data_IF_325039112878
#
_entry.id   IF_325039112878
#
_cell.length_a   1.000
_cell.length_b   1.000
_cell.length_c   1.000
_cell.angle_alpha   90.00
_cell.angle_beta   90.00
_cell.angle_gamma   90.00
#
_symmetry.space_group_name_H-M   'P 1'
#
loop_
_entity.id
_entity.type
_entity.pdbx_description
1 polymer ?
#
# COMPACT_ATOMS: atom_id res chain seq x y z
N UNK A 1 23.17 -11.09 -13.61
CA UNK A 1 23.68 -10.75 -12.37
C UNK A 1 23.90 -9.34 -12.46
N UNK A 2 23.02 -8.60 -11.47
CA UNK A 2 23.22 -7.09 -11.63
C UNK A 2 24.30 -6.85 -10.46
N UNK A 3 25.40 -5.80 -10.60
CA UNK A 3 26.98 -6.24 -9.81
C UNK A 3 26.12 -5.50 -8.44
N UNK A 4 26.34 -6.03 -7.23
CA UNK A 4 25.93 -5.46 -5.93
C UNK A 4 26.67 -4.00 -6.15
N UNK A 5 26.35 -3.16 -5.52
CA UNK A 5 27.12 -1.35 -5.21
C UNK A 5 27.95 -1.85 -4.11
N UNK A 6 29.30 -1.91 -4.37
CA UNK A 6 30.16 -1.70 -3.57
C UNK A 6 30.06 -1.14 -2.60
N UNK A 7 29.18 -0.14 -2.61
CA UNK A 7 29.16 0.98 -1.37
C UNK A 7 27.90 0.39 -0.22
N UNK A 8 26.94 -0.16 -0.90
CA UNK A 8 26.07 -0.99 -0.12
C UNK A 8 26.69 -1.98 1.01
N UNK A 9 27.90 -3.04 0.55
CA UNK A 9 28.71 -3.81 0.80
C UNK A 9 29.70 -3.22 1.81
N UNK A 10 30.58 -1.87 1.37
CA UNK A 10 31.03 -1.32 2.48
C UNK A 10 30.67 -1.42 3.39
N UNK A 11 28.73 -0.36 3.37
CA UNK A 11 28.05 0.06 4.60
C UNK A 11 27.47 -1.09 5.36
N UNK A 12 27.30 -2.47 4.73
CA UNK A 12 26.89 -3.76 5.82
C UNK A 12 28.39 -3.61 6.63
N UNK A 13 29.42 -3.68 6.17
CA UNK A 13 30.59 -4.00 6.99
C UNK A 13 31.08 -3.26 8.26
N UNK A 14 30.67 -1.67 7.80
CA UNK A 14 30.60 -0.57 8.67
C UNK A 14 29.74 -0.93 9.82
N UNK A 15 28.58 -1.34 9.70
CA UNK A 15 27.16 -1.03 10.15
C UNK A 15 27.35 -2.61 11.24
N UNK A 16 27.54 -3.56 10.82
CA UNK A 16 27.86 -5.09 11.04
C UNK A 16 29.08 -5.63 10.97
N UNK A 17 30.23 -5.46 11.94
CA UNK A 17 32.02 -5.64 11.44
C UNK A 17 31.80 -7.04 11.73
N UNK A 18 31.24 -7.80 12.25
CA UNK A 18 31.11 -9.07 12.36
C UNK A 18 30.22 -10.03 11.91
N UNK A 19 29.36 -9.51 10.74
CA UNK A 19 28.62 -10.13 10.07
C UNK A 19 29.31 -10.97 9.22
N UNK A 20 29.90 -12.36 8.87
CA UNK A 20 29.86 -13.51 7.83
C UNK A 20 28.62 -13.14 6.66
N UNK A 21 29.30 -12.73 5.49
CA UNK A 21 28.39 -12.74 4.17
C UNK A 21 28.31 -14.08 3.77
N UNK A 22 27.60 -14.91 3.76
CA UNK A 22 27.72 -15.83 2.98
C UNK A 22 26.79 -16.10 1.12
N UNK A 23 25.75 -15.30 1.45
CA UNK A 23 24.61 -15.28 0.56
C UNK A 23 24.45 -13.62 0.47
N UNK A 24 24.52 -13.38 -0.81
CA UNK A 24 23.34 -11.79 -1.03
C UNK A 24 22.36 -11.88 -1.92
N UNK A 25 21.36 -11.58 -1.80
CA UNK A 25 20.37 -11.49 -2.93
C UNK A 25 20.02 -9.98 -3.07
N UNK A 26 20.30 -9.61 -4.02
CA UNK A 26 19.57 -8.02 -4.39
C UNK A 26 18.36 -7.57 -5.31
N UNK A 27 17.38 -6.84 -4.69
CA UNK A 27 16.46 -6.34 -5.08
C UNK A 27 15.96 -5.12 -5.34
N UNK A 28 16.57 -4.53 -6.11
CA UNK A 28 16.47 -3.29 -7.02
C UNK A 28 15.03 -2.63 -7.46
N UNK A 29 13.83 -3.52 -7.21
CA UNK A 29 12.62 -2.97 -8.05
C UNK A 29 11.88 -2.12 -7.59
N UNK A 30 12.41 -1.78 -6.22
CA UNK A 30 11.60 -1.19 -5.58
C UNK A 30 11.77 0.47 -5.73
N UNK A 31 10.44 1.43 -5.50
CA UNK A 31 10.46 2.55 -6.67
C UNK A 31 11.79 3.39 -4.90
N UNK A 32 11.92 3.17 -4.17
CA UNK A 32 12.06 4.10 -2.85
C UNK A 32 13.51 3.71 -2.20
N UNK A 33 13.64 1.92 -2.35
CA UNK A 33 14.84 1.64 -1.68
C UNK A 33 15.60 0.22 -2.59
N UNK A 34 16.61 0.12 -2.30
CA UNK A 34 17.57 -0.64 -2.28
C UNK A 34 17.30 -1.87 -1.45
N UNK A 35 17.43 -2.95 -1.94
CA UNK A 35 17.21 -4.12 -0.82
C UNK A 35 17.96 -5.29 -1.08
N UNK A 36 18.92 -5.45 0.10
CA UNK A 36 19.79 -6.99 -0.27
C UNK A 36 19.50 -7.46 0.75
N UNK A 37 19.04 -8.93 0.84
CA UNK A 37 18.65 -9.88 1.59
C UNK A 37 20.13 -10.81 1.96
N UNK A 38 20.90 -10.76 2.85
CA UNK A 38 22.10 -11.67 3.20
C UNK A 38 21.46 -12.54 4.06
N UNK A 39 22.44 -13.61 3.99
CA UNK A 39 22.17 -14.99 4.45
C UNK A 39 20.39 -15.48 4.88
N UNK A 40 19.67 -14.74 3.81
CA UNK A 40 18.33 -15.01 4.40
C UNK A 40 17.87 -14.78 5.87
N UNK A 41 18.71 -14.23 6.34
CA UNK A 41 18.57 -13.57 8.12
C UNK A 41 18.38 -11.94 8.04
N UNK A 42 19.07 -11.45 6.93
CA UNK A 42 18.74 -9.51 7.23
C UNK A 42 18.54 -9.01 5.95
N UNK A 43 17.85 -8.20 6.67
CA UNK A 43 17.25 -7.00 5.00
C UNK A 43 17.68 -5.86 5.49
N UNK A 44 18.02 -5.20 4.81
CA UNK A 44 18.89 -4.65 4.35
C UNK A 44 18.41 -3.27 3.31
N UNK A 45 18.11 -2.04 3.60
CA UNK A 45 17.18 -1.51 2.85
C UNK A 45 18.23 0.32 2.54
N UNK A 46 18.35 0.53 1.50
CA UNK A 46 19.04 1.65 1.22
C UNK A 46 18.28 2.88 0.96
N UNK A 47 17.92 3.82 1.06
CA UNK A 47 17.07 4.29 0.55
C UNK A 47 17.64 5.39 -0.61
N UNK A 48 17.17 4.85 -1.99
CA UNK A 48 17.64 5.92 -3.33
C UNK A 48 17.95 6.87 -3.35
N UNK A 49 18.65 7.76 -4.17
CA UNK A 49 19.10 9.03 -3.51
C UNK A 49 18.68 10.60 -3.54
N UNK A 50 16.96 10.11 -3.27
CA UNK A 50 15.94 11.27 -3.31
C UNK A 50 15.53 11.21 -1.91
N UNK A 51 15.67 12.94 -1.14
CA UNK A 51 15.22 13.37 -0.21
C UNK A 51 13.56 12.46 0.59
N UNK A 52 12.73 12.33 -0.34
CA UNK A 52 11.37 11.78 -0.32
C UNK A 52 11.76 10.01 0.14
N UNK A 53 12.42 9.55 -0.62
CA UNK A 53 12.96 7.86 0.09
C UNK A 53 13.58 8.02 1.55
N UNK A 54 14.01 9.03 1.83
CA UNK A 54 14.46 8.70 3.12
C UNK A 54 13.67 9.28 4.07
N UNK A 55 12.68 10.00 3.93
CA UNK A 55 11.22 10.63 4.73
C UNK A 55 10.35 9.19 4.80
N UNK A 56 10.30 8.61 3.50
CA UNK A 56 9.29 7.72 3.72
C UNK A 56 10.06 6.24 4.87
N UNK A 57 11.25 6.03 4.89
CA UNK A 57 11.85 5.57 5.19
C UNK A 57 12.00 5.50 7.18
N UNK A 58 12.42 6.92 7.03
CA UNK A 58 12.25 7.32 8.47
C UNK A 58 10.55 7.15 9.46
N UNK A 59 9.55 7.84 8.90
CA UNK A 59 8.31 7.39 8.53
C UNK A 59 7.81 6.07 8.94
N UNK A 60 8.61 4.74 8.31
CA UNK A 60 8.00 3.43 8.42
C UNK A 60 8.64 3.08 9.57
N UNK A 61 9.42 3.47 10.43
CA UNK A 61 10.30 3.21 11.46
C UNK A 61 9.28 3.82 12.50
N UNK A 62 8.95 4.68 12.59
CA UNK A 62 7.88 5.48 13.77
C UNK A 62 6.93 4.37 13.43
N UNK A 63 6.23 4.13 12.42
CA UNK A 63 5.27 3.32 12.29
C UNK A 63 5.43 2.22 12.92
N UNK A 64 6.47 1.46 12.60
CA UNK A 64 6.46 -0.50 13.06
C UNK A 64 6.77 -0.02 14.56
N UNK A 65 7.32 1.12 15.19
CA UNK A 65 7.65 1.50 16.09
C UNK A 65 6.02 1.44 17.27
N UNK A 66 5.52 2.17 16.82
CA UNK A 66 3.89 2.30 16.97
C UNK A 66 3.45 1.39 16.96
N UNK A 67 3.34 0.81 15.83
CA UNK A 67 1.82 -0.90 15.59
C UNK A 67 2.27 -1.64 16.24
N UNK A 68 3.72 -2.10 16.83
CA UNK A 68 4.35 -3.49 16.93
C UNK A 68 3.72 -4.06 18.28
N UNK A 69 3.35 -3.04 19.16
CA UNK A 69 2.49 -3.89 20.40
C UNK A 69 0.85 -3.72 20.07
N UNK A 70 0.33 -3.19 18.94
CA UNK A 70 -0.76 -2.97 18.74
C UNK A 70 -1.59 -3.65 18.01
N UNK A 71 -0.91 -4.27 17.24
CA UNK A 71 -1.45 -5.68 15.99
C UNK A 71 -1.21 -6.72 16.03
N UNK A 72 -1.85 -7.50 15.81
CA UNK A 72 -1.68 -9.29 16.13
C UNK A 72 -0.69 -9.47 14.46
N UNK A 73 -0.78 -9.54 13.62
CA UNK A 73 0.16 -9.55 12.19
C UNK A 73 1.67 -8.94 12.68
N UNK A 74 2.68 -10.30 12.88
CA UNK A 74 3.99 -9.34 13.36
C UNK A 74 4.61 -8.72 12.65
N UNK A 75 5.31 -7.36 12.62
CA UNK A 75 5.61 -6.08 11.88
C UNK A 75 7.08 -6.51 12.19
N UNK A 76 7.95 -5.92 10.73
CA UNK A 76 9.40 -5.95 10.20
C UNK A 76 10.14 -5.82 12.29
N UNK A 77 11.04 -6.85 12.64
CA UNK A 77 12.01 -6.28 13.48
C UNK A 77 12.89 -5.52 13.62
N UNK A 78 12.98 -4.50 13.46
CA UNK A 78 14.33 -3.48 13.35
C UNK A 78 15.47 -3.58 14.13
N UNK A 79 16.72 -3.85 13.64
CA UNK A 79 17.77 -4.50 14.17
C UNK A 79 18.43 -2.94 14.38
N UNK A 80 18.17 -2.05 13.16
CA UNK A 80 19.26 -0.95 13.18
C UNK A 80 18.24 0.12 12.06
N UNK A 81 18.39 1.45 12.68
CA UNK A 81 17.73 2.33 11.72
C UNK A 81 18.93 3.52 11.61
N UNK A 82 18.76 4.37 10.57
CA UNK A 82 19.91 5.02 10.41
C UNK A 82 19.19 5.98 9.05
N UNK A 83 19.78 7.35 8.88
CA UNK A 83 18.80 8.11 7.90
C UNK A 83 19.39 7.20 6.34
N UNK A 84 20.26 6.71 5.94
CA UNK A 84 20.72 5.46 5.02
C UNK A 84 20.58 4.83 4.97
N UNK A 85 20.22 4.18 6.27
CA UNK A 85 20.08 2.27 6.13
C UNK A 85 18.79 2.29 7.15
N UNK A 86 18.12 0.96 6.55
CA UNK A 86 17.31 0.21 7.90
C UNK A 86 17.48 -1.02 7.59
N UNK A 87 17.68 -1.93 9.39
CA UNK A 87 18.01 -3.06 8.99
C UNK A 87 16.84 -4.07 10.03
N UNK A 88 16.42 -4.95 9.22
CA UNK A 88 15.17 -5.72 9.96
C UNK A 88 15.99 -7.33 9.77
N UNK A 89 15.05 -8.42 10.53
CA UNK A 89 15.19 -9.67 10.12
C UNK A 89 13.96 -10.41 9.18
N UNK A 90 14.97 -10.61 8.33
CA UNK A 90 14.62 -11.32 6.94
C UNK A 90 12.95 -11.82 7.67
N UNK A 91 11.37 -11.62 6.75
CA UNK A 91 10.73 -12.62 7.21
C UNK A 91 10.35 -13.69 6.05
N UNK A 92 10.00 -14.71 6.39
CA UNK A 92 9.78 -16.36 5.51
C UNK A 92 8.62 -15.92 5.04
N UNK A 93 7.76 -15.38 3.73
CA UNK A 93 6.81 -15.57 3.39
C UNK A 93 7.06 -15.24 1.84
N UNK A 94 5.62 -15.30 1.20
CA UNK A 94 5.62 -14.66 -0.31
C UNK A 94 4.51 -13.66 0.03
N UNK A 95 4.63 -12.75 -1.06
CA UNK A 95 3.40 -11.78 -1.69
C UNK A 95 1.85 -12.85 -2.11
N UNK A 96 1.20 -12.20 -0.69
CA UNK A 96 -0.14 -12.80 -1.12
C UNK A 96 -0.75 -11.90 -2.07
N UNK A 97 -0.69 -12.96 -3.75
CA UNK A 97 -1.50 -12.24 -4.75
C UNK A 97 -3.05 -12.65 -4.87
N UNK A 98 -3.55 -11.93 -5.43
CA UNK A 98 -4.79 -12.46 -6.06
C UNK A 98 -4.92 -13.70 -6.32
N UNK A 99 -4.32 -14.30 -7.47
CA UNK A 99 -4.48 -16.07 -7.25
C UNK A 99 -4.27 -17.00 -6.78
N UNK A 100 -3.64 -16.53 -5.07
CA UNK A 100 -3.48 -17.35 -4.16
C UNK A 100 -4.83 -17.40 -3.53
N UNK A 101 -5.66 -15.69 -3.42
CA UNK A 101 -6.90 -15.67 -2.67
C UNK A 101 -7.99 -16.68 -4.06
N UNK A 102 -7.74 -16.69 -4.99
CA UNK A 102 -8.87 -17.60 -6.32
C UNK A 102 -8.83 -18.89 -5.81
N UNK A 103 -7.46 -19.33 -5.65
CA UNK A 103 -6.91 -20.73 -5.50
C UNK A 103 -7.22 -21.49 -4.19
N UNK A 104 -7.81 -20.46 -3.06
CA UNK A 104 -7.54 -21.09 -1.53
C UNK A 104 -9.23 -21.37 -1.78
N UNK A 105 -9.80 -22.63 -1.11
CA UNK A 105 -11.55 -22.55 -0.16
C UNK A 105 -11.86 -21.58 0.61
N UNK A 106 -13.22 -21.40 0.50
CA UNK A 106 -13.65 -20.41 1.02
C UNK A 106 -13.49 -19.86 2.45
N UNK A 107 -12.88 -21.11 3.50
CA UNK A 107 -12.43 -21.35 5.02
C UNK A 107 -11.00 -20.20 4.93
N UNK A 108 -10.18 -20.65 4.19
CA UNK A 108 -8.72 -20.41 3.70
C UNK A 108 -8.92 -18.58 3.48
N UNK A 109 -10.05 -18.36 2.41
CA UNK A 109 -10.83 -16.84 1.93
C UNK A 109 -10.67 -16.24 3.18
N UNK A 110 -11.95 -16.91 4.01
CA UNK A 110 -12.43 -16.34 5.00
C UNK A 110 -11.30 -16.05 6.00
N UNK A 111 -10.47 -16.98 6.38
CA UNK A 111 -9.49 -17.01 7.65
C UNK A 111 -8.86 -15.88 7.40
N UNK A 112 -8.18 -15.67 6.03
CA UNK A 112 -6.46 -14.72 5.24
C UNK A 112 -7.68 -13.17 6.03
N UNK A 113 -9.02 -13.11 5.36
CA UNK A 113 -9.94 -12.44 5.08
C UNK A 113 -10.10 -11.06 6.77
N UNK A 114 -10.41 -12.21 7.60
CA UNK A 114 -10.32 -11.92 9.26
C UNK A 114 -9.37 -11.61 9.44
N UNK A 115 -7.51 -12.13 9.38
CA UNK A 115 -6.65 -11.43 9.69
C UNK A 115 -6.19 -9.86 8.68
N UNK A 116 -6.48 -10.21 7.64
CA UNK A 116 -6.07 -8.73 7.12
C UNK A 116 -7.11 -7.30 7.73
N UNK A 117 -8.46 -8.13 8.13
CA UNK A 117 -9.31 -6.83 8.70
C UNK A 117 -9.17 -7.07 10.05
N UNK A 118 -9.00 -7.52 11.04
CA UNK A 118 -8.57 -7.10 12.12
C UNK A 118 -6.86 -6.34 12.30
N UNK A 119 -6.18 -6.61 11.31
CA UNK A 119 -4.95 -6.09 11.13
C UNK A 119 -5.44 -4.33 11.00
N UNK A 120 -6.22 -3.98 9.59
CA UNK A 120 -6.29 -2.70 9.37
C UNK A 120 -7.47 -2.27 10.33
N UNK A 121 -8.33 -2.92 10.90
CA UNK A 121 -9.16 -2.53 12.25
C UNK A 121 -7.85 -1.63 13.66
N UNK A 122 -7.24 -2.35 13.79
CA UNK A 122 -6.09 -2.56 14.97
C UNK A 122 -5.28 -1.13 14.29
N UNK A 123 -4.74 -1.27 13.63
CA UNK A 123 -4.32 -0.16 12.82
C UNK A 123 -5.04 1.56 13.00
N UNK A 124 -6.21 1.48 12.09
CA UNK A 124 -7.20 2.50 11.96
C UNK A 124 -7.36 2.77 13.61
N UNK A 125 -7.70 1.89 14.31
CA UNK A 125 -8.19 2.41 16.05
C UNK A 125 -6.93 3.11 16.78
N UNK A 126 -6.00 3.18 16.09
CA UNK A 126 -5.00 3.81 16.58
C UNK A 126 -5.36 5.53 17.41
N UNK A 127 -5.30 5.21 18.68
CA UNK A 127 -5.75 6.65 19.40
C UNK A 127 -4.87 7.79 18.17
N UNK A 128 -5.71 9.08 17.77
CA UNK A 128 -5.18 10.12 17.14
C UNK A 128 -3.97 10.79 18.12
N UNK A 129 -4.13 10.69 19.55
CA UNK A 129 -3.20 11.66 20.16
C UNK A 129 -1.37 10.63 20.50
N UNK A 130 -2.13 9.46 20.05
CA UNK A 130 -1.09 8.75 20.36
C UNK A 130 0.21 9.14 18.68
N UNK A 131 -0.64 9.04 17.65
CA UNK A 131 -0.04 8.83 16.40
C UNK A 131 0.20 10.53 16.14
N UNK A 132 -0.02 10.89 16.80
CA UNK A 132 0.07 13.08 16.67
C UNK A 132 1.56 12.61 17.88
N UNK A 133 1.25 12.46 19.09
CA UNK A 133 2.31 12.82 19.61
C UNK A 133 3.76 11.87 19.37
N UNK A 134 3.87 11.03 18.21
CA UNK A 134 5.00 9.95 17.45
C UNK A 134 5.21 10.94 16.01
N UNK A 135 4.65 12.40 16.03
CA UNK A 135 5.19 12.96 14.80
C UNK A 135 5.07 12.21 13.42
N UNK A 136 3.92 11.70 13.67
CA UNK A 136 3.40 10.96 12.20
C UNK A 136 2.63 12.23 11.62
N UNK A 137 2.61 12.61 10.39
CA UNK A 137 2.01 13.53 9.80
C UNK A 137 0.78 12.61 8.49
N UNK A 138 0.26 13.17 7.90
CA UNK A 138 -0.58 13.08 7.41
C UNK A 138 -0.07 11.88 6.00
N UNK A 139 -0.45 11.25 5.54
CA UNK A 139 -0.59 9.98 4.37
C UNK A 139 -0.28 10.96 3.52
N UNK A 140 0.99 10.73 2.17
CA UNK A 140 1.58 10.91 1.25
C UNK A 140 -0.07 10.75 -0.05
N UNK A 141 -0.74 9.71 0.50
CA UNK A 141 -1.19 8.74 -0.41
C UNK A 141 -2.66 9.56 -0.11
N UNK A 142 -2.98 10.64 1.24
CA UNK A 142 -4.45 10.72 1.09
C UNK A 142 -5.17 11.74 0.48
N UNK A 143 -6.17 12.11 -0.14
CA UNK A 143 -6.26 12.89 -0.82
C UNK A 143 -7.88 13.44 -0.36
N UNK A 144 -7.68 15.25 -0.71
CA UNK A 144 -8.87 15.29 -0.12
C UNK A 144 -9.63 15.96 -1.55
N UNK A 145 -10.59 16.73 -1.30
CA UNK A 145 -11.97 16.84 -2.18
C UNK A 145 -11.28 17.32 -3.87
N UNK A 146 -10.68 18.69 -3.68
CA UNK A 146 -9.46 19.28 -4.43
C UNK A 146 -9.02 18.64 -5.12
N UNK A 147 -8.14 17.88 -4.59
CA UNK A 147 -7.00 16.83 -5.29
C UNK A 147 -7.74 15.99 -5.74
N UNK A 148 -9.07 15.37 -5.95
CA UNK A 148 -9.52 14.23 -6.76
C UNK A 148 -10.38 15.04 -8.09
N UNK A 149 -10.92 16.36 -7.62
CA UNK A 149 -11.64 16.94 -8.77
C UNK A 149 -9.86 17.59 -9.50
N UNK A 150 -8.99 18.27 -8.91
CA UNK A 150 -7.65 18.45 -9.92
C UNK A 150 -7.57 17.05 -10.44
N UNK A 151 -7.46 15.52 -10.20
CA UNK A 151 -7.49 14.93 -11.35
C UNK A 151 -7.58 14.55 -11.79
N UNK A 152 -9.54 14.57 -11.49
CA UNK A 152 -10.41 15.13 -12.93
C UNK A 152 -10.52 15.65 -14.22
N UNK A 153 -10.18 17.21 -13.82
CA UNK A 153 -9.49 18.17 -14.71
C UNK A 153 -8.68 17.30 -15.43
N UNK A 154 -7.26 17.20 -15.17
CA UNK A 154 -5.90 16.90 -15.39
C UNK A 154 -6.65 15.43 -16.45
N UNK A 155 -6.99 14.42 -16.39
CA UNK A 155 -7.71 13.22 -17.04
C UNK A 155 -8.66 13.80 -18.07
N UNK A 156 -9.46 14.54 -17.97
CA UNK A 156 -10.57 15.42 -19.01
C UNK A 156 -9.26 15.96 -20.01
N UNK A 157 -8.23 16.62 -19.61
CA UNK A 157 -7.12 17.01 -20.48
C UNK A 157 -6.33 16.06 -20.64
N UNK A 158 -5.80 15.73 -20.28
CA UNK A 158 -4.53 14.34 -20.49
C UNK A 158 -4.80 13.03 -20.83
N UNK A 159 -5.67 12.44 -20.86
CA UNK A 159 -6.17 11.10 -21.14
C UNK A 159 -7.32 11.17 -21.78
N UNK A 160 -8.50 12.32 -21.68
CA UNK A 160 -9.71 12.05 -22.10
C UNK A 160 -9.63 11.93 -24.05
N UNK A 161 -8.22 12.66 -24.43
CA UNK A 161 -7.90 12.85 -26.34
C UNK A 161 -7.89 11.35 -26.63
N UNK A 162 -7.23 10.44 -25.37
CA UNK A 162 -6.51 8.97 -26.21
C UNK A 162 -7.61 7.95 -25.51
N UNK A 163 -8.82 8.32 -24.56
CA UNK A 163 -9.88 7.21 -24.34
C UNK A 163 -10.93 7.11 -25.51
N UNK A 164 -11.76 5.68 -25.54
CA UNK A 164 -13.08 6.04 -26.54
C UNK A 164 -13.96 6.43 -25.63
N UNK A 165 -15.53 6.83 -26.46
CA UNK A 165 -15.90 7.69 -26.10
C UNK A 165 -16.99 7.12 -24.40
N UNK A 166 -17.12 5.50 -24.25
CA UNK A 166 -17.74 5.17 -23.57
C UNK A 166 -16.96 5.07 -22.18
N UNK A 167 -15.90 5.26 -22.29
CA UNK A 167 -14.76 5.37 -21.44
C UNK A 167 -14.63 6.28 -20.77
N UNK A 168 -14.69 7.58 -21.31
CA UNK A 168 -15.24 9.11 -20.99
C UNK A 168 -16.01 8.92 -20.07
N UNK A 169 -17.26 8.39 -20.46
CA UNK A 169 -18.19 8.26 -20.07
C UNK A 169 -18.36 7.81 -18.81
N UNK A 170 -17.76 6.44 -18.65
CA UNK A 170 -17.59 5.79 -17.65
C UNK A 170 -16.78 6.61 -16.29
N UNK A 171 -16.23 7.43 -16.68
CA UNK A 171 -14.93 8.13 -16.01
C UNK A 171 -16.07 9.22 -15.46
N UNK A 172 -16.84 10.36 -16.19
CA UNK A 172 -17.39 11.40 -16.32
C UNK A 172 -18.71 10.81 -15.15
N UNK A 173 -18.96 9.63 -15.13
CA UNK A 173 -19.94 8.86 -14.07
C UNK A 173 -19.32 8.78 -13.15
N UNK A 174 -18.15 8.19 -12.61
CA UNK A 174 -17.48 7.88 -11.92
C UNK A 174 -16.84 8.91 -10.86
N UNK A 175 -16.53 10.20 -11.26
CA UNK A 175 -16.60 11.46 -10.65
C UNK A 175 -17.46 12.44 -10.05
N UNK A 176 -18.81 11.87 -10.85
CA UNK A 176 -20.07 12.47 -10.64
C UNK A 176 -20.64 12.67 -8.92
N UNK A 177 -20.32 11.89 -8.52
CA UNK A 177 -20.51 12.19 -6.70
C UNK A 177 -20.19 13.12 -6.09
N UNK A 178 -18.41 13.08 -6.42
CA UNK A 178 -17.77 14.45 -6.09
C UNK A 178 -17.98 15.58 -6.45
N UNK A 179 -18.41 15.65 -7.50
CA UNK A 179 -18.58 16.79 -8.16
C UNK A 179 -19.47 17.20 -7.37
N UNK A 180 -20.98 16.62 -7.40
CA UNK A 180 -22.03 16.80 -6.91
C UNK A 180 -22.34 17.26 -5.23
N UNK A 181 -21.71 16.35 -4.62
CA UNK A 181 -22.12 16.27 -3.42
C UNK A 181 -20.59 16.48 -2.62
N UNK A 182 -20.45 17.65 -1.73
CA UNK A 182 -19.16 18.41 -1.18
C UNK A 182 -19.22 17.47 -0.16
N UNK A 183 -20.21 17.01 0.48
CA UNK A 183 -19.54 16.15 1.59
C UNK A 183 -19.15 14.79 1.64
N UNK A 184 -19.28 13.90 -0.08
CA UNK A 184 -18.90 12.60 -0.39
C UNK A 184 -17.59 12.42 -0.21
N UNK A 185 -16.48 13.50 0.24
CA UNK A 185 -15.07 12.81 0.87
C UNK A 185 -15.16 12.98 2.31
N UNK A 186 -16.38 13.33 3.24
CA UNK A 186 -16.31 13.36 4.69
C UNK A 186 -15.80 12.61 5.52
N UNK A 187 -14.69 12.33 5.97
CA UNK A 187 -14.15 11.08 7.02
C UNK A 187 -13.78 11.38 7.95
N UNK A 188 -13.86 10.23 9.24
CA UNK A 188 -13.13 11.26 10.55
C UNK A 188 -11.39 10.32 10.05
N UNK A 189 -10.20 11.20 10.47
CA UNK A 189 -9.16 10.92 10.25
C UNK A 189 -8.69 9.66 11.19
N UNK A 190 -8.01 8.43 10.40
CA UNK A 190 -7.83 7.57 10.76
C UNK A 190 -6.07 7.32 10.56
N UNK A 191 -5.47 6.46 11.40
CA UNK A 191 -3.78 6.16 10.83
C UNK A 191 -4.06 5.11 9.82
N UNK A 192 -3.99 5.60 8.63
CA UNK A 192 -4.06 4.55 7.56
C UNK A 192 -2.51 3.67 7.03
N UNK A 193 -2.59 2.80 5.97
CA UNK A 193 -1.48 2.34 5.41
C UNK A 193 -0.82 3.13 4.25
N UNK A 194 -1.85 3.26 3.46
CA UNK A 194 -1.89 4.11 2.37
C UNK A 194 -1.29 2.84 1.24
N UNK A 195 -1.04 2.26 1.63
CA UNK A 195 -0.15 1.38 0.28
C UNK A 195 -0.24 -0.25 0.78
N UNK A 196 -1.39 -0.62 0.96
CA UNK A 196 -1.80 -2.43 1.08
C UNK A 196 -1.96 -2.50 -0.15
N UNK A 197 -1.19 -3.37 -0.74
CA UNK A 197 -0.96 -3.82 -1.92
C UNK A 197 -0.23 -5.71 -1.41
N UNK A 198 -1.04 -6.46 -2.40
CA UNK A 198 -0.20 -7.87 -2.25
C UNK A 198 1.40 -8.16 -2.16
N UNK A 199 2.04 -6.96 -3.05
CA UNK A 199 3.62 -7.00 -1.77
C UNK A 199 3.91 -6.87 -0.78
N UNK A 200 3.00 -6.04 -0.07
CA UNK A 200 3.60 -5.83 1.08
C UNK A 200 2.86 -6.88 2.33
N UNK A 201 2.41 -7.68 1.55
CA UNK A 201 1.53 -8.78 2.52
C UNK A 201 2.21 -10.07 2.26
N UNK A 202 2.70 -10.04 3.22
CA UNK A 202 3.55 -11.99 3.39
C UNK A 202 2.92 -12.96 3.96
N UNK A 203 2.93 -13.96 3.30
CA UNK A 203 1.81 -14.90 3.41
C UNK A 203 2.83 -16.79 3.39
N UNK A 204 2.41 -17.43 4.34
CA UNK A 204 3.25 -18.20 4.81
C UNK A 204 2.24 -19.66 4.09
N UNK A 205 2.49 -19.91 2.86
CA UNK A 205 1.85 -21.21 2.07
C UNK A 205 1.61 -22.81 3.06
N UNK A 206 2.52 -22.85 3.87
CA UNK A 206 2.73 -24.22 4.68
C UNK A 206 1.74 -24.06 5.68
N UNK A 207 1.68 -22.75 5.89
CA UNK A 207 1.01 -22.83 7.67
C UNK A 207 -0.38 -21.69 7.48
N UNK A 208 -0.71 -21.44 5.42
CA UNK A 208 -2.15 -20.60 5.57
C UNK A 208 -2.92 -19.47 5.93
N UNK A 209 -1.31 -18.64 6.42
CA UNK A 209 -1.64 -17.68 6.99
C UNK A 209 -0.70 -16.35 6.85
N UNK A 210 -1.05 -15.16 6.96
CA UNK A 210 -0.20 -13.80 6.65
C UNK A 210 0.48 -14.03 7.90
N UNK A 211 1.86 -13.76 7.57
CA UNK A 211 2.87 -13.72 8.41
C UNK A 211 3.53 -12.57 9.08
N UNK A 212 3.46 -11.65 7.86
CA UNK A 212 3.55 -9.89 8.42
C UNK A 212 3.33 -9.29 7.35
N UNK A 213 3.24 -7.62 7.60
CA UNK A 213 2.85 -6.40 6.63
C UNK A 213 4.19 -6.12 6.72
N UNK A 214 3.97 -5.70 5.75
CA UNK A 214 5.76 -4.58 5.20
C UNK A 214 5.07 -3.35 4.69
N UNK A 215 6.60 -2.32 4.59
CA UNK A 215 6.33 -1.05 3.90
C UNK A 215 5.35 -0.43 4.24
N UNK A 216 5.60 0.31 5.67
CA UNK A 216 4.89 1.65 6.27
C UNK A 216 5.24 2.99 6.31
N UNK A 217 6.03 3.44 4.38
CA UNK A 217 6.80 4.17 4.22
C UNK A 217 5.78 5.49 4.02
N UNK A 218 4.60 5.29 3.22
CA UNK A 218 3.58 6.08 3.09
C UNK A 218 1.92 6.01 4.24
N UNK A 219 2.61 5.21 5.54
CA UNK A 219 1.38 5.30 6.13
C UNK A 219 1.07 6.49 6.88
N UNK A 220 -0.05 7.13 7.67
CA UNK A 220 -0.01 8.25 8.16
C UNK A 220 -1.56 8.26 7.95
N UNK A 221 -2.06 9.76 8.64
CA UNK A 221 -3.17 10.31 9.00
C UNK A 221 -4.15 10.26 7.60
N UNK A 222 -5.13 9.51 7.50
CA UNK A 222 -5.96 9.96 6.38
C UNK A 222 -7.63 9.12 6.53
N UNK A 223 -7.75 9.11 5.06
CA UNK A 223 -9.13 8.13 5.34
C UNK A 223 -8.63 6.41 4.80
N UNK A 224 -9.41 5.76 5.65
CA UNK A 224 -9.08 4.46 5.76
C UNK A 224 -9.64 3.61 4.67
N UNK A 225 -11.06 4.41 3.88
CA UNK A 225 -11.27 4.41 2.85
C UNK A 225 -10.26 4.07 1.59
N UNK A 226 -9.49 4.62 1.81
CA UNK A 226 -7.90 4.12 0.60
C UNK A 226 -7.46 2.69 0.88
N UNK A 227 -7.13 2.13 2.23
CA UNK A 227 -6.38 0.94 2.26
C UNK A 227 -7.72 -0.15 2.04
N UNK A 228 -8.94 0.72 2.30
CA UNK A 228 -10.52 -0.74 1.80
C UNK A 228 -9.85 -0.37 -0.35
N UNK A 229 -9.91 0.36 -0.54
CA UNK A 229 -9.70 0.52 -1.94
C UNK A 229 -8.71 -0.51 -2.31
N UNK A 230 -7.03 -0.54 -1.94
CA UNK A 230 -6.26 -1.03 -2.13
C UNK A 230 -6.37 -2.73 -2.22
N UNK A 231 -7.45 -3.27 -1.14
CA UNK A 231 -7.92 -4.46 -0.86
C UNK A 231 -9.00 -4.73 -2.34
N UNK A 232 -10.50 -3.86 -2.71
CA UNK A 232 -11.28 -3.99 -3.69
C UNK A 232 -10.01 -4.44 -5.04
N UNK A 233 -8.80 -3.61 -5.28
CA UNK A 233 -8.37 -3.26 -6.30
C UNK A 233 -7.82 -4.58 -6.24
N UNK A 234 -7.13 -5.39 -5.48
CA UNK A 234 -6.38 -6.44 -5.11
C UNK A 234 -6.74 -7.54 -5.71
N UNK A 235 -7.60 -7.43 -4.68
CA UNK A 235 -7.97 -9.00 -3.76
C UNK A 235 -10.12 -8.64 -4.80
N UNK A 236 -10.76 -8.07 -4.75
CA UNK A 236 -12.08 -7.67 -4.73
C UNK A 236 -12.95 -7.65 -3.81
N UNK A 237 -14.10 -7.15 -4.06
CA UNK A 237 -14.97 -6.23 -3.13
C UNK A 237 -15.48 -7.57 -2.07
N UNK A 238 -15.35 -9.07 -2.77
CA UNK A 238 -16.42 -9.92 -2.43
C UNK A 238 -15.19 -10.26 -1.22
N UNK A 239 -13.78 -10.37 -1.38
CA UNK A 239 -13.01 -10.20 -0.36
C UNK A 239 -12.61 -9.26 0.84
N UNK A 240 -13.13 -7.98 0.52
CA UNK A 240 -13.36 -6.60 1.49
C UNK A 240 -14.52 -7.32 2.14
N UNK A 241 -15.77 -7.47 1.79
CA UNK A 241 -17.11 -7.80 2.57
C UNK A 241 -16.31 -8.72 3.13
N UNK A 242 -15.98 -10.02 3.00
CA UNK A 242 -15.52 -11.06 4.21
C UNK A 242 -14.10 -10.38 5.47
N UNK A 243 -14.07 -9.34 5.17
CA UNK A 243 -13.46 -8.70 6.59
C UNK A 243 -14.43 -7.59 7.29
N UNK A 244 -15.51 -7.89 6.92
CA UNK A 244 -16.56 -7.10 7.39
C UNK A 244 -17.23 -7.95 8.83
N UNK A 245 -16.98 -8.97 8.55
CA UNK A 245 -17.17 -10.00 10.14
C UNK A 245 -16.23 -9.87 10.80
N UNK A 246 -15.01 -9.12 10.92
CA UNK A 246 -14.21 -8.88 12.07
C UNK A 246 -14.64 -6.69 12.18
N UNK A 247 -14.03 -6.52 11.02
CA UNK A 247 -14.40 -5.05 10.67
C UNK A 247 -15.64 -4.67 10.28
N UNK A 248 -16.61 -4.48 10.45
CA UNK A 248 -17.97 -4.02 10.22
C UNK A 248 -17.89 -2.46 9.63
N UNK A 249 -17.28 -1.88 10.39
CA UNK A 249 -17.32 -0.44 10.12
C UNK A 249 -16.90 0.15 8.68
N UNK A 250 -15.86 -0.88 8.18
CA UNK A 250 -16.01 -0.76 6.53
C UNK A 250 -16.81 -0.50 5.63
N UNK A 251 -18.41 -1.33 6.24
CA UNK A 251 -19.63 -0.89 5.24
C UNK A 251 -19.89 0.84 5.11
N UNK A 252 -19.49 1.50 6.43
CA UNK A 252 -20.15 2.83 6.44
C UNK A 252 -18.90 3.92 5.53
N UNK A 253 -17.84 2.80 4.81
CA UNK A 253 -16.53 3.71 4.05
C UNK A 253 -16.73 2.95 2.47
N UNK A 254 -17.32 2.38 2.07
CA UNK A 254 -17.95 1.28 0.92
C UNK A 254 -17.77 2.55 -0.51
N UNK A 255 -18.24 3.71 -0.43
CA UNK A 255 -18.86 4.11 -1.62
C UNK A 255 -17.32 5.01 -1.70
N UNK A 256 -16.60 5.79 -0.80
CA UNK A 256 -15.40 6.27 -0.73
C UNK A 256 -14.23 4.91 -1.18
N UNK A 257 -14.31 4.17 -0.81
CA UNK A 257 -13.53 2.68 -0.90
C UNK A 257 -13.19 2.51 -2.78
N UNK A 258 -14.81 2.21 -3.04
CA UNK A 258 -14.63 2.04 -4.63
C UNK A 258 -14.39 3.58 -5.54
N UNK A 259 -14.60 4.38 -4.72
CA UNK A 259 -14.23 5.31 -5.62
C UNK A 259 -12.71 5.69 -5.73
N UNK A 260 -12.03 5.83 -4.74
CA UNK A 260 -10.86 5.54 -4.94
C UNK A 260 -10.52 4.30 -5.43
N UNK A 261 -10.85 3.03 -5.36
CA UNK A 261 -10.49 1.70 -6.52
C UNK A 261 -10.20 2.25 -7.55
N UNK A 262 -11.32 2.92 -8.17
CA UNK A 262 -11.56 3.62 -9.58
C UNK A 262 -11.05 4.11 -9.97
N UNK A 263 -10.62 4.83 -9.31
CA UNK A 263 -9.08 6.08 -9.59
C UNK A 263 -7.72 5.46 -10.14
N UNK A 264 -7.62 4.46 -9.56
CA UNK A 264 -5.90 4.22 -9.29
C UNK A 264 -5.51 4.12 -10.76
N UNK A 265 -6.07 3.78 -11.44
CA UNK A 265 -5.46 3.40 -13.14
C UNK A 265 -5.50 4.72 -13.68
N UNK A 266 -6.08 5.79 -13.54
CA UNK A 266 -6.30 6.77 -13.98
C UNK A 266 -5.32 7.79 -13.53
N UNK A 267 -4.69 7.50 -11.92
CA UNK A 267 -3.36 8.40 -11.10
C UNK A 267 -2.30 7.80 -12.27
N UNK A 268 -1.95 6.16 -12.35
CA UNK A 268 -1.21 5.98 -12.67
C UNK A 268 -1.10 5.78 -14.56
N UNK A 269 -1.97 5.92 -15.50
CA UNK A 269 -1.85 6.51 -16.12
C UNK A 269 -1.48 8.14 -16.63
N UNK A 270 -2.18 8.97 -15.61
CA UNK A 270 -1.38 10.27 -15.74
C UNK A 270 0.14 10.48 -15.76
N UNK A 271 0.26 9.57 -14.54
CA UNK A 271 1.96 9.23 -13.74
C UNK A 271 2.57 9.42 -15.31
N UNK A 272 1.76 8.00 -16.03
CA UNK A 272 2.83 7.52 -17.23
C UNK A 272 2.86 8.44 -18.40
N UNK A 273 1.77 9.23 -18.44
CA UNK A 273 1.83 10.43 -19.68
C UNK A 273 2.91 11.29 -19.61
N UNK A 274 2.98 11.88 -17.88
CA UNK A 274 3.85 12.98 -17.41
C UNK A 274 5.55 12.44 -17.41
N UNK A 275 5.59 11.19 -16.93
CA UNK A 275 7.03 10.71 -17.17
C UNK A 275 7.35 10.07 -17.71
N UNK A 276 6.65 10.18 -19.24
CA UNK A 276 6.98 9.46 -20.57
C UNK A 276 7.11 7.87 -20.09
N UNK A 277 6.96 7.40 -19.00
CA UNK A 277 6.69 6.01 -19.10
C UNK A 277 5.81 4.97 -19.10
N UNK A 278 5.70 4.55 -20.89
CA UNK A 278 4.97 3.99 -21.72
C UNK A 278 4.44 2.82 -20.91
N UNK A 279 5.10 1.95 -20.12
CA UNK A 279 4.54 0.81 -19.41
C UNK A 279 3.61 1.21 -18.43
N UNK A 280 3.57 1.83 -17.66
CA UNK A 280 2.65 2.82 -16.42
C UNK A 280 1.24 3.07 -17.67
N UNK A 281 1.71 3.94 -18.29
CA UNK A 281 0.83 4.08 -19.57
C UNK A 281 -0.20 2.92 -19.86
N UNK A 282 0.47 2.43 -20.56
CA UNK A 282 -0.49 0.90 -21.33
C UNK A 282 -1.02 0.45 -20.09
N UNK A 283 -0.44 0.42 -19.35
CA UNK A 283 -0.94 -0.87 -17.99
C UNK A 283 -2.09 -0.52 -17.46
N UNK A 284 -1.86 1.14 -17.27
CA UNK A 284 -3.10 1.49 -16.39
C UNK A 284 -4.56 1.83 -17.75
N UNK A 285 -4.06 1.83 -18.42
CA UNK A 285 -5.29 1.50 -19.26
C UNK A 285 -6.04 0.67 -19.72
N UNK A 286 -5.20 -0.35 -19.31
CA UNK A 286 -5.72 -1.47 -19.80
C UNK A 286 -6.09 -2.23 -18.60
N UNK A 287 -6.25 -1.76 -17.21
CA UNK A 287 -6.61 -2.55 -16.00
C UNK A 287 -7.97 -2.60 -16.00
N UNK A 288 -8.39 -3.79 -15.06
CA UNK A 288 -9.55 -3.78 -14.93
C UNK A 288 -10.58 -3.54 -13.41
N UNK A 289 -11.06 -2.84 -13.28
CA UNK A 289 -11.51 -3.04 -11.88
C UNK A 289 -12.94 -3.80 -11.25
N UNK A 290 -12.92 -4.76 -10.34
CA UNK A 290 -13.82 -5.67 -9.87
C UNK A 290 -15.18 -4.84 -8.92
N UNK A 291 -14.57 -3.65 -8.99
CA UNK A 291 -15.72 -2.76 -7.78
C UNK A 291 -16.46 -2.68 -8.59
N UNK A 292 -17.55 -2.41 -7.34
CA UNK A 292 -19.37 -2.15 -7.79
C UNK A 292 -19.30 -1.02 -7.98
N UNK A 293 -20.37 -0.02 -9.06
CA UNK A 293 -20.90 0.96 -8.91
C UNK A 293 -20.87 1.46 -7.57
N UNK A 294 -20.61 2.87 -7.31
CA UNK A 294 -20.68 3.63 -6.29
C UNK A 294 -22.41 3.59 -6.06
N UNK A 295 -22.82 3.15 -4.16
CA UNK A 295 -24.35 3.20 -4.30
C UNK A 295 -24.68 1.66 -4.35
N UNK A 296 -23.67 0.92 -4.94
CA UNK A 296 -24.55 -0.52 -4.75
C UNK A 296 -24.91 -1.05 -3.61
N UNK A 297 -25.58 -1.99 -3.03
CA UNK A 297 -25.60 -3.03 -2.02
C UNK A 297 -23.92 -3.54 -1.77
N UNK A 298 -23.28 -3.07 -0.59
CA UNK A 298 -22.27 -4.48 -0.67
C UNK A 298 -22.81 -5.85 0.19
#
# INVERSE_FOLDING_TARGET
>A
MNSINEKYLKRIREAFPNLEIKTIRNNSDGLTNDVLIVNDDLVFRFPKNETWARKLLANEIKIIELLRNLVEIPLPQIELAAEDLSVHRFIRGKPLCRHDILKSNEKEKTKIAEQLGDFLKQMHNVPMAEVKRRGIGNSDTNRNREVWLKLYENAQKELFPFMMPHVREMTDEHFAPIVRDVEFMNHEPRLMNGDFVPYHVLYDETKRKVVSIIDFGTAGIGDAAADFACVIYNYGEGFLKMMTRVYPEIAASIDRARFWAGTLELQWALSGTRTKNVWWHLVSMSGASDAKPIGSKF
#
